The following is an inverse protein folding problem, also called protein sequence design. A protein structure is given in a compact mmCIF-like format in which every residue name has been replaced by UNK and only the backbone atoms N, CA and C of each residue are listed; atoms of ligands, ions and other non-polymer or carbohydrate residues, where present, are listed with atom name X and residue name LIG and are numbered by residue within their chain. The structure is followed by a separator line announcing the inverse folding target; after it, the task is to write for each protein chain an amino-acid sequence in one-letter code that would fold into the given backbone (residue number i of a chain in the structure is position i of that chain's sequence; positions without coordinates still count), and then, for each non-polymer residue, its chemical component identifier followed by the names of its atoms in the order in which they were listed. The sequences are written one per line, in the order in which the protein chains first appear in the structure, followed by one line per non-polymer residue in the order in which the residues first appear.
data_IF_656136148546
#
_entry.id   IF_656136148546
#
_cell.length_a   1.000
_cell.length_b   1.000
_cell.length_c   1.000
_cell.angle_alpha   90.00
_cell.angle_beta   90.00
_cell.angle_gamma   90.00
#
_symmetry.space_group_name_H-M   'P 1'
#
loop_
_entity.id
_entity.type
_entity.pdbx_description
1 polymer ?
#
# COMPACT_ATOMS: atom_id res chain seq x y z
N UNK A 1 -4.46 23.44 1.17
CA UNK A 1 -4.33 21.52 1.36
C UNK A 1 -5.69 20.89 0.59
N UNK A 2 -5.50 21.01 -0.45
CA UNK A 2 -6.26 20.21 -1.90
C UNK A 2 -6.43 18.96 -1.45
N UNK A 3 -7.60 18.21 -1.16
CA UNK A 3 -7.91 16.97 -0.91
C UNK A 3 -7.48 15.78 -1.16
N UNK A 4 -6.45 15.34 -1.01
CA UNK A 4 -6.19 14.06 -0.87
C UNK A 4 -6.80 13.13 -0.79
N UNK A 5 -7.90 12.36 -1.57
CA UNK A 5 -8.62 11.48 -1.29
C UNK A 5 -8.13 10.52 -1.48
N UNK A 6 -8.67 9.20 -0.19
CA UNK A 6 -8.12 8.39 0.25
C UNK A 6 -8.27 7.04 -1.21
N UNK A 7 -7.62 5.71 -1.15
CA UNK A 7 -7.64 4.65 -2.54
C UNK A 7 -8.87 4.31 -2.00
N UNK A 8 -9.53 3.36 -3.01
CA UNK A 8 -10.76 2.27 -2.62
C UNK A 8 -10.09 1.15 -2.54
N UNK A 9 -9.13 0.94 -2.99
CA UNK A 9 -8.66 -0.86 -2.66
C UNK A 9 -6.83 -0.57 -3.06
N UNK A 10 -6.27 -1.88 -2.21
CA UNK A 10 -4.78 -1.90 -2.69
C UNK A 10 -4.52 -1.37 -4.22
N UNK A 11 -5.46 -2.14 -5.08
CA UNK A 11 -5.07 -1.56 -6.61
C UNK A 11 -4.99 -0.89 -7.54
N UNK A 12 -5.93 0.06 -6.62
CA UNK A 12 -5.94 1.20 -7.33
C UNK A 12 -4.44 2.25 -6.20
N UNK A 13 -4.44 2.35 -5.52
CA UNK A 13 -3.59 2.78 -4.66
C UNK A 13 -2.17 2.49 -5.28
N UNK A 14 -1.97 1.58 -5.74
CA UNK A 14 -1.08 0.42 -6.66
C UNK A 14 -0.51 1.64 -8.04
N UNK A 15 -1.77 1.05 -8.77
CA UNK A 15 -1.83 1.86 -9.95
C UNK A 15 -1.25 3.39 -10.18
N UNK A 16 -2.18 4.43 -9.30
CA UNK A 16 -1.97 5.61 -9.35
C UNK A 16 -0.51 5.78 -8.55
N UNK A 17 0.34 5.01 -7.86
CA UNK A 17 1.53 5.59 -7.89
C UNK A 17 2.89 4.67 -9.14
N UNK A 18 2.21 3.76 -9.56
CA UNK A 18 3.34 3.47 -10.93
C UNK A 18 2.94 4.75 -12.15
N UNK A 19 1.44 5.68 -11.96
CA UNK A 19 1.13 6.50 -12.79
C UNK A 19 2.07 7.66 -12.36
N UNK A 20 1.93 7.82 -10.88
CA UNK A 20 2.79 9.08 -10.78
C UNK A 20 4.64 8.75 -10.81
N UNK A 21 5.05 7.54 -10.92
CA UNK A 21 5.94 7.32 -11.02
C UNK A 21 6.39 7.56 -12.68
N UNK A 22 5.78 7.62 -13.79
CA UNK A 22 5.68 7.45 -14.99
C UNK A 22 6.01 9.15 -15.23
N UNK A 23 5.16 10.05 -14.28
CA UNK A 23 5.10 11.45 -14.31
C UNK A 23 6.23 12.01 -13.95
N UNK A 24 7.38 11.74 -13.19
CA UNK A 24 8.66 11.98 -12.65
C UNK A 24 9.54 11.93 -13.80
N UNK A 25 9.72 10.72 -14.64
CA UNK A 25 10.28 10.64 -15.94
C UNK A 25 10.00 11.67 -17.07
N UNK A 26 9.09 12.36 -17.09
CA UNK A 26 8.53 13.61 -17.90
C UNK A 26 9.30 14.84 -17.67
N UNK A 27 10.12 15.07 -18.49
CA UNK A 27 11.04 16.69 -18.31
C UNK A 27 10.02 17.52 -18.87
N UNK A 28 8.52 17.65 -19.08
CA UNK A 28 7.50 18.64 -19.25
C UNK A 28 7.03 19.00 -17.45
N UNK A 29 7.48 18.07 -16.41
CA UNK A 29 6.87 18.25 -15.09
C UNK A 29 7.03 19.74 -14.15
N UNK A 30 6.85 20.26 -13.78
CA UNK A 30 7.62 21.34 -13.13
C UNK A 30 7.98 21.16 -11.89
N UNK A 31 8.78 22.24 -11.23
CA UNK A 31 9.37 21.80 -9.44
C UNK A 31 7.61 21.64 -8.56
N UNK A 32 6.59 22.25 -8.90
CA UNK A 32 5.92 22.63 -8.22
C UNK A 32 4.51 20.98 -8.00
N UNK A 33 4.90 20.60 -9.19
CA UNK A 33 3.96 19.32 -9.75
C UNK A 33 4.59 18.03 -8.99
N UNK A 34 6.47 18.40 -9.43
CA UNK A 34 7.17 17.22 -8.12
C UNK A 34 6.97 17.17 -7.33
N UNK A 35 6.93 18.57 -6.53
CA UNK A 35 6.41 18.44 -4.74
C UNK A 35 4.96 17.69 -4.49
N UNK A 36 4.08 17.92 -5.04
CA UNK A 36 2.52 17.54 -5.27
C UNK A 36 2.52 16.08 -5.41
N UNK A 37 3.35 15.61 -6.49
CA UNK A 37 3.47 14.02 -6.78
C UNK A 37 4.42 13.59 -5.84
N UNK A 38 5.49 13.67 -5.23
CA UNK A 38 5.87 13.68 -4.14
C UNK A 38 5.18 13.15 -2.51
N UNK A 39 4.35 14.42 -2.49
CA UNK A 39 3.30 13.66 -1.42
C UNK A 39 2.70 13.32 -1.54
N UNK A 40 2.04 13.00 -2.91
CA UNK A 40 0.61 11.58 -3.15
C UNK A 40 1.46 10.97 -3.29
N UNK A 41 2.80 10.40 -3.86
CA UNK A 41 3.31 8.92 -4.18
C UNK A 41 3.62 8.83 -2.38
N UNK A 42 4.40 9.34 -1.21
CA UNK A 42 4.79 9.42 -0.26
C UNK A 42 3.77 8.37 1.16
N UNK A 43 2.55 9.43 -0.08
CA UNK A 43 1.04 8.87 0.85
C UNK A 43 0.96 7.59 0.50
N UNK A 44 0.30 7.47 -0.70
CA UNK A 44 0.26 5.76 -1.81
C UNK A 44 1.25 5.02 -1.25
N UNK A 45 2.54 5.01 -0.94
CA UNK A 45 3.84 4.66 -0.48
C UNK A 45 3.17 3.90 0.91
N UNK A 46 3.16 4.75 1.90
CA UNK A 46 2.54 4.41 3.19
C UNK A 46 0.89 3.45 2.91
N UNK A 47 0.06 4.25 2.77
CA UNK A 47 -1.02 2.86 2.62
C UNK A 47 -0.88 1.41 2.18
N UNK A 48 -0.19 1.51 0.94
CA UNK A 48 0.42 -0.14 0.43
C UNK A 48 0.82 -0.75 1.42
N UNK A 49 2.46 0.12 1.89
CA UNK A 49 3.09 -1.00 2.98
C UNK A 49 1.87 -1.10 4.43
N UNK A 50 1.06 -0.44 5.21
CA UNK A 50 -0.28 -0.67 5.50
C UNK A 50 -0.86 -2.26 5.51
N UNK A 51 -1.66 -1.92 4.09
CA UNK A 51 -2.19 -2.72 3.67
C UNK A 51 -1.52 -4.17 3.39
N UNK A 52 -0.41 -4.50 3.27
CA UNK A 52 0.02 -5.35 3.01
C UNK A 52 0.31 -6.35 4.45
N UNK A 53 1.22 -5.13 5.77
CA UNK A 53 0.94 -5.67 6.97
C UNK A 53 0.21 -6.55 7.67
N UNK A 54 -1.05 -5.63 7.40
CA UNK A 54 -2.37 -5.87 8.04
C UNK A 54 -2.74 -7.50 7.45
N UNK A 55 -2.29 -7.81 5.76
CA UNK A 55 -2.12 -8.85 5.58
C UNK A 55 -1.40 -10.09 6.03
N UNK A 56 -0.25 -9.35 6.16
CA UNK A 56 0.77 -10.78 6.51
C UNK A 56 0.16 -10.92 8.12
N UNK A 57 -0.01 -10.06 9.01
CA UNK A 57 -0.95 -10.24 10.47
C UNK A 57 -1.95 -11.52 10.02
N UNK A 58 -2.76 -11.07 9.74
CA UNK A 58 -4.19 -12.02 9.21
C UNK A 58 -3.58 -13.38 9.17
N UNK A 59 -2.35 -13.59 8.15
CA UNK A 59 -2.09 -14.87 7.67
C UNK A 59 -1.50 -15.22 8.19
N UNK A 60 -0.48 -15.06 9.25
CA UNK A 60 0.25 -15.38 10.41
C UNK A 60 -0.63 -15.69 11.64
N UNK A 61 -1.91 -15.03 12.04
CA UNK A 61 -2.88 -15.62 13.20
C UNK A 61 -3.13 -16.89 12.30
N UNK A 62 -3.78 -17.08 11.06
CA UNK A 62 -4.73 -17.73 10.42
C UNK A 62 -3.56 -19.38 10.70
N UNK A 63 -2.01 -18.92 10.09
CA UNK A 63 -1.45 -20.38 10.37
C UNK A 63 -1.34 -20.55 11.81
N UNK A 64 -0.86 -20.05 12.38
CA UNK A 64 -0.43 -19.95 14.15
C UNK A 64 -1.81 -21.16 14.45
N UNK A 65 -3.12 -20.22 14.13
CA UNK A 65 -4.80 -20.86 14.20
C UNK A 65 -4.36 -22.67 14.40
N UNK A 66 -3.71 -22.68 12.98
CA UNK A 66 -4.02 -24.27 12.08
C UNK A 66 -3.16 -25.39 13.16
N UNK A 67 -1.79 -24.69 13.21
CA UNK A 67 -0.78 -25.41 13.90
C UNK A 67 -1.67 -25.44 15.89
N UNK A 68 -1.93 -24.91 16.05
CA UNK A 68 -2.92 -24.84 17.25
C UNK A 68 -3.66 -26.09 17.52
N UNK A 69 -4.54 -26.47 16.12
CA UNK A 69 -6.37 -27.35 15.85
C UNK A 69 -5.13 -28.63 15.67
N UNK A 70 -4.11 -28.79 14.89
CA UNK A 70 -3.14 -30.30 14.61
C UNK A 70 -2.60 -30.39 15.87
N UNK A 71 -2.24 -29.62 17.37
CA UNK A 71 -1.45 -30.62 18.33
C UNK A 71 -2.68 -30.46 19.45
N UNK A 72 -3.92 -30.23 19.11
CA UNK A 72 -5.17 -30.95 20.00
C UNK A 72 -5.52 -32.00 19.46
N UNK A 73 -5.53 -32.33 18.15
CA UNK A 73 -5.72 -33.59 17.90
C UNK A 73 -5.21 -34.80 17.92
N UNK A 74 -3.59 -34.52 18.14
CA UNK A 74 -2.63 -35.24 18.60
C UNK A 74 -2.47 -35.67 20.01
N UNK A 75 -3.90 -35.35 20.94
CA UNK A 75 -3.38 -35.40 22.62
C UNK A 75 -4.79 -36.28 22.82
#
# INVERSE_FOLDING_TARGET
MKNKKEPQNFEDALKELEELSEMIQDDSTSLDQMLEIFERGSYLSKYCKNKLANVDEKISILIKKNENIEKKELK
#
